data_IF_499253569336
#
_entry.id   IF_499253569336
#
_cell.length_a   1.000
_cell.length_b   1.000
_cell.length_c   1.000
_cell.angle_alpha   90.00
_cell.angle_beta   90.00
_cell.angle_gamma   90.00
#
_symmetry.space_group_name_H-M   'P 1'
#
loop_
_entity.id
_entity.type
_entity.pdbx_description
1 polymer ?
#
# COMPACT_ATOMS: atom_id res chain seq x y z
N UNK A 1 -1.21 11.16 -11.05
CA UNK A 1 0.07 11.93 -11.51
C UNK A 1 0.95 11.47 -10.96
N UNK A 2 2.61 11.33 -11.48
CA UNK A 2 3.57 10.87 -11.19
C UNK A 2 4.44 11.42 -10.08
N UNK A 3 4.69 11.01 -8.83
CA UNK A 3 5.92 11.32 -8.07
C UNK A 3 6.58 10.69 -7.69
N UNK A 4 7.89 11.05 -8.30
CA UNK A 4 9.24 9.70 -7.91
C UNK A 4 8.54 8.53 -8.11
N UNK A 5 8.65 7.23 -7.51
CA UNK A 5 8.28 6.16 -7.66
C UNK A 5 6.47 5.72 -7.64
N UNK A 6 6.13 6.60 -7.52
CA UNK A 6 4.57 6.56 -6.96
C UNK A 6 3.71 6.95 -8.42
N UNK A 7 2.56 6.51 -8.58
CA UNK A 7 1.76 6.69 -9.10
C UNK A 7 0.62 7.70 -8.25
N UNK A 8 -0.03 8.77 -8.34
CA UNK A 8 -0.98 9.70 -7.19
C UNK A 8 -2.06 9.56 -7.94
N UNK A 9 -3.03 9.48 -7.17
CA UNK A 9 -4.38 9.91 -7.90
C UNK A 9 -4.52 11.59 -8.02
N UNK A 10 -5.12 11.82 -8.87
CA UNK A 10 -5.54 12.91 -9.42
C UNK A 10 -6.61 14.14 -8.31
N UNK A 11 -7.31 13.51 -8.05
CA UNK A 11 -7.99 13.56 -6.97
C UNK A 11 -7.67 13.23 -5.32
N UNK A 12 -6.97 14.80 -4.35
CA UNK A 12 -6.64 14.38 -3.43
C UNK A 12 -7.69 14.96 -2.42
N UNK A 13 -7.81 14.11 -1.45
CA UNK A 13 -8.49 15.46 0.05
C UNK A 13 -7.88 16.73 0.28
N UNK A 14 -8.26 17.20 0.58
CA UNK A 14 -8.00 18.48 1.40
C UNK A 14 -6.90 17.80 2.24
N UNK A 15 -5.47 18.11 2.81
CA UNK A 15 -4.51 17.24 3.77
C UNK A 15 -3.93 19.05 4.28
N UNK A 16 -4.15 19.36 5.67
CA UNK A 16 -3.62 19.52 6.71
C UNK A 16 -2.87 18.94 7.62
N UNK A 17 -1.31 19.43 7.52
CA UNK A 17 -0.58 18.37 8.35
C UNK A 17 -0.36 17.13 8.79
N UNK A 18 -0.44 16.57 7.57
CA UNK A 18 -0.57 14.98 7.47
C UNK A 18 0.49 14.38 8.67
N UNK A 19 0.45 13.24 9.34
CA UNK A 19 0.88 12.03 10.09
C UNK A 19 0.62 10.74 8.99
N UNK A 20 1.83 10.23 9.14
CA UNK A 20 2.17 9.04 8.57
C UNK A 20 2.37 7.67 9.33
N UNK A 21 1.24 6.75 9.25
CA UNK A 21 1.60 5.74 9.95
C UNK A 21 1.94 4.86 8.98
N UNK A 22 3.28 4.24 8.78
CA UNK A 22 3.65 3.05 7.73
C UNK A 22 3.87 1.70 8.42
N UNK A 23 3.96 0.57 7.83
CA UNK A 23 4.48 -0.98 7.84
C UNK A 23 5.47 -0.96 7.10
N UNK A 24 6.51 -1.95 7.33
CA UNK A 24 7.39 -2.28 5.95
C UNK A 24 7.20 -3.74 6.11
N UNK A 25 6.79 -4.50 5.14
CA UNK A 25 6.75 -6.04 4.72
C UNK A 25 8.26 -6.48 3.87
N UNK A 26 8.40 -7.45 4.39
CA UNK A 26 7.74 -8.21 5.50
C UNK A 26 8.52 -8.54 6.60
N UNK A 27 10.19 -8.04 6.95
CA UNK A 27 10.56 -8.15 7.60
C UNK A 27 10.48 -7.58 8.89
N UNK A 28 9.84 -6.64 9.24
CA UNK A 28 9.24 -5.63 10.57
C UNK A 28 7.97 -6.08 10.91
N UNK A 29 7.20 -6.74 10.12
CA UNK A 29 5.76 -7.59 10.35
C UNK A 29 5.48 -8.95 11.23
N UNK A 30 6.46 -8.87 11.93
CA UNK A 30 6.25 -10.67 12.54
C UNK A 30 5.17 -10.88 12.68
N UNK A 31 4.38 -12.04 12.61
CA UNK A 31 2.72 -12.57 12.57
C UNK A 31 2.05 -11.63 12.15
N UNK A 32 1.97 -10.80 11.25
CA UNK A 32 1.24 -9.34 10.40
C UNK A 32 0.53 -8.70 11.30
N UNK A 33 1.35 -8.64 12.50
CA UNK A 33 0.59 -7.53 13.33
C UNK A 33 0.48 -5.98 12.73
N UNK A 34 1.67 -5.63 11.95
CA UNK A 34 1.58 -4.09 11.39
C UNK A 34 0.25 -4.29 10.12
N UNK A 35 0.52 -5.56 9.46
CA UNK A 35 -0.94 -5.55 8.62
C UNK A 35 -2.21 -5.65 9.33
N UNK A 36 -2.51 -6.39 10.64
CA UNK A 36 -3.57 -6.18 11.15
C UNK A 36 -4.09 -4.88 11.41
N UNK A 37 -3.37 -4.18 11.93
CA UNK A 37 -2.94 -3.33 13.03
C UNK A 37 -3.71 -1.92 11.73
N UNK A 38 -2.89 -2.04 10.92
CA UNK A 38 -3.31 -0.68 9.22
C UNK A 38 -4.65 -1.41 8.80
N UNK A 39 -4.56 -2.54 8.67
CA UNK A 39 -5.94 -2.98 7.74
C UNK A 39 -7.51 -2.26 8.83
N UNK A 40 -7.22 -2.83 10.20
CA UNK A 40 -8.24 -2.10 10.91
C UNK A 40 -8.64 -0.49 11.08
N UNK A 41 -7.51 0.08 11.29
CA UNK A 41 -7.27 1.52 11.39
C UNK A 41 -7.81 1.94 9.59
N UNK A 42 -7.63 1.49 8.71
CA UNK A 42 -8.13 1.73 7.44
C UNK A 42 -9.87 1.45 7.37
N UNK A 43 -10.07 0.54 7.82
CA UNK A 43 -11.50 -0.09 8.28
C UNK A 43 -12.31 1.09 9.28
N UNK A 44 -11.28 1.48 9.83
CA UNK A 44 -12.13 2.57 10.80
C UNK A 44 -12.45 4.26 10.26
N UNK A 45 -11.30 4.40 9.92
CA UNK A 45 -11.46 5.89 9.20
C UNK A 45 -11.66 5.99 7.80
N UNK A 46 -12.72 4.30 7.36
CA UNK A 46 -13.12 4.63 6.29
C UNK A 46 -11.72 5.08 4.89
N UNK A 47 -10.55 4.65 4.99
CA UNK A 47 -9.49 5.28 4.18
C UNK A 47 -10.04 4.93 2.54
N UNK A 48 -9.10 6.13 1.94
CA UNK A 48 -9.40 5.69 0.49
C UNK A 48 -7.60 5.29 -0.12
N UNK A 49 -7.56 4.87 -1.13
CA UNK A 49 -5.99 5.28 -1.89
C UNK A 49 -5.94 6.32 -2.61
N UNK A 50 -5.01 6.78 -2.02
CA UNK A 50 -4.43 7.95 -2.68
C UNK A 50 -3.53 7.53 -3.78
N UNK A 51 -2.92 6.51 -4.05
CA UNK A 51 -2.20 6.29 -5.06
C UNK A 51 -0.94 4.83 -4.43
N UNK A 52 -0.02 4.70 -5.58
CA UNK A 52 0.77 3.34 -5.38
C UNK A 52 2.16 3.11 -6.23
N UNK A 53 2.90 2.28 -5.95
CA UNK A 53 4.27 2.41 -6.98
C UNK A 53 4.06 2.30 -8.06
N UNK A 54 4.45 3.10 -9.01
CA UNK A 54 4.39 2.98 -10.62
C UNK A 54 4.74 1.64 -11.23
N UNK A 55 5.70 1.62 -10.52
CA UNK A 55 6.77 -0.25 -11.05
C UNK A 55 6.71 -0.40 -10.00
N UNK A 56 6.36 -1.34 -9.10
CA UNK A 56 6.82 -2.42 -8.14
C UNK A 56 7.90 -3.62 -8.40
N UNK A 57 7.87 -4.31 -9.45
CA UNK A 57 9.09 -4.59 -9.84
C UNK A 57 10.49 -4.10 -9.52
N UNK A 58 10.92 -2.50 -9.68
CA UNK A 58 12.17 -1.75 -9.13
C UNK A 58 12.41 -2.17 -7.70
N UNK A 59 11.47 -2.52 -6.66
CA UNK A 59 11.94 -2.43 -5.68
C UNK A 59 11.40 -3.67 -5.21
N UNK A 60 10.91 -4.93 -5.45
CA UNK A 60 10.50 -6.28 -5.18
C UNK A 60 10.89 -7.23 -6.00
N UNK A 61 11.46 -8.43 -5.43
CA UNK A 61 12.08 -9.49 -6.26
C UNK A 61 10.75 -10.50 -6.20
N UNK A 62 10.34 -10.53 -7.37
CA UNK A 62 8.93 -11.17 -7.81
C UNK A 62 9.20 -12.66 -7.28
N UNK A 63 10.75 -13.65 -7.47
CA UNK A 63 10.90 -14.59 -7.21
C UNK A 63 10.58 -14.87 -5.54
N UNK A 64 10.72 -13.96 -5.01
CA UNK A 64 10.70 -14.05 -3.41
C UNK A 64 9.43 -13.66 -2.93
N UNK A 65 8.96 -12.27 -3.87
CA UNK A 65 7.82 -11.40 -3.15
C UNK A 65 6.30 -11.69 -4.23
N UNK A 66 6.35 -13.33 -4.61
CA UNK A 66 5.72 -13.86 -5.83
C UNK A 66 4.17 -13.10 -5.61
N UNK A 67 3.62 -12.40 -6.20
CA UNK A 67 2.30 -12.21 -6.49
C UNK A 67 1.09 -13.12 -6.50
N UNK A 68 0.01 -12.91 -5.69
CA UNK A 68 -0.87 -13.32 -6.24
C UNK A 68 -2.05 -13.19 -7.45
N UNK A 69 -2.29 -14.57 -8.15
CA UNK A 69 -2.92 -14.43 -8.95
C UNK A 69 -4.55 -14.84 -8.79
N UNK A 70 -5.50 -14.04 -9.05
CA UNK A 70 -6.89 -14.65 -8.53
C UNK A 70 -7.15 -15.24 -9.67
N UNK A 71 -7.79 -16.26 -10.67
CA UNK A 71 -9.09 -16.51 -11.37
C UNK A 71 -10.47 -16.00 -11.25
N UNK A 72 -10.45 -14.95 -11.57
CA UNK A 72 -11.70 -14.10 -12.04
C UNK A 72 -12.81 -15.15 -13.14
N UNK A 73 -13.54 -15.62 -12.79
CA UNK A 73 -14.08 -16.26 -13.91
C UNK A 73 -13.99 -16.14 -15.26
N UNK A 74 -13.56 -16.66 -16.69
CA UNK A 74 -12.94 -16.39 -17.59
C UNK A 74 -13.59 -15.55 -17.92
#
# INVERSE_FOLDING_TARGET
MKIGAFDINDNLPDIDRPHAIVVLRPWIDVGNIGTLALSRIERHLKSEEIGRLAAPGTFYDFTRYRPRSYFNEG
#
